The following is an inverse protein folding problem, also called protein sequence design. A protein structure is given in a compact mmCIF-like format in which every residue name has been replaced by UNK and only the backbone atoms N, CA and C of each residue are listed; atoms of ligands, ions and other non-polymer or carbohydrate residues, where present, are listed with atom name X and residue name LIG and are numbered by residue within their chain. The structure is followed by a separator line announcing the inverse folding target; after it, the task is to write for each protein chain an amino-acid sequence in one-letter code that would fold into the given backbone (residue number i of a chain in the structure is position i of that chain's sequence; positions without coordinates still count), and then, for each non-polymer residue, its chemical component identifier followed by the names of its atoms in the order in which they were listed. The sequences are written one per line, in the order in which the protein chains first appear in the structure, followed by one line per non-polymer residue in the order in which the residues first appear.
data_IF_970151745896
#
_entry.id   IF_970151745896
#
_cell.length_a   1.000
_cell.length_b   1.000
_cell.length_c   1.000
_cell.angle_alpha   90.00
_cell.angle_beta   90.00
_cell.angle_gamma   90.00
#
_symmetry.space_group_name_H-M   'P 1'
#
loop_
_entity.id
_entity.type
_entity.pdbx_description
1 polymer ?
#
# COMPACT_ATOMS: atom_id res chain seq x y z
N UNK A 1 0.63 19.89 8.04
CA UNK A 1 1.42 18.82 7.03
C UNK A 1 1.08 17.70 7.51
N UNK A 2 -0.15 16.63 6.45
CA UNK A 2 -0.60 15.09 6.77
C UNK A 2 0.50 14.64 7.17
N UNK A 3 0.40 14.07 8.62
CA UNK A 3 0.96 13.24 8.92
C UNK A 3 0.88 11.89 8.30
N UNK A 4 2.00 11.12 7.58
CA UNK A 4 1.81 10.16 6.93
C UNK A 4 1.47 8.68 7.71
N UNK A 5 0.60 8.78 7.91
CA UNK A 5 -0.71 7.64 8.64
C UNK A 5 -0.63 6.88 8.21
N UNK A 6 -0.71 5.21 8.35
CA UNK A 6 -1.13 4.16 7.82
C UNK A 6 -2.03 3.10 8.66
N UNK A 7 -3.13 3.40 7.97
CA UNK A 7 -4.55 2.61 8.78
C UNK A 7 -4.15 1.05 8.67
N UNK A 8 -3.90 -0.06 9.42
CA UNK A 8 -3.81 -1.62 8.97
C UNK A 8 -5.31 -1.97 9.66
N UNK A 9 -5.92 -3.18 8.46
CA UNK A 9 -6.82 -3.67 8.93
C UNK A 9 -6.31 -5.55 8.18
N UNK A 10 -6.92 -5.97 9.02
CA UNK A 10 -6.49 -7.71 9.61
C UNK A 10 -8.11 -8.09 9.14
N UNK A 11 -8.07 -8.92 8.46
CA UNK A 11 -9.13 -9.89 8.21
C UNK A 11 -8.56 -11.39 7.86
N UNK A 12 -9.17 -12.51 8.86
CA UNK A 12 -8.89 -13.85 8.61
C UNK A 12 -9.66 -14.34 7.66
N UNK A 13 -9.06 -14.92 6.48
CA UNK A 13 -9.94 -15.80 5.58
C UNK A 13 -9.67 -17.17 5.33
N UNK A 14 -10.14 -18.19 6.16
CA UNK A 14 -9.68 -18.87 6.30
C UNK A 14 -8.70 -19.22 6.94
N UNK A 15 -7.80 -20.09 5.98
CA UNK A 15 -6.32 -19.76 6.05
C UNK A 15 -5.03 -18.83 5.69
N UNK A 16 -5.78 -17.86 5.11
CA UNK A 16 -5.12 -17.11 4.85
C UNK A 16 -5.75 -15.69 5.72
N UNK A 17 -4.55 -14.35 5.31
CA UNK A 17 -4.69 -13.42 6.67
C UNK A 17 -4.93 -12.09 5.01
N UNK A 18 -6.06 -11.25 5.32
CA UNK A 18 -6.26 -10.32 4.25
C UNK A 18 -5.53 -8.89 5.11
N UNK A 19 -4.67 -7.99 4.32
CA UNK A 19 -4.55 -7.06 5.40
C UNK A 19 -4.46 -5.68 4.30
N UNK A 20 -5.38 -5.22 4.82
CA UNK A 20 -5.70 -3.50 3.94
C UNK A 20 -4.60 -2.86 4.52
N UNK A 21 -3.90 -1.77 3.51
CA UNK A 21 -3.31 -0.52 4.23
C UNK A 21 -3.60 0.50 3.69
N UNK A 22 -4.20 1.56 4.19
CA UNK A 22 -4.75 2.29 4.13
C UNK A 22 -3.55 4.03 4.25
N UNK A 23 -3.25 4.62 3.19
CA UNK A 23 -2.93 6.12 3.44
C UNK A 23 -4.37 6.93 4.04
N UNK A 24 -3.78 7.58 5.07
CA UNK A 24 -5.01 8.62 5.46
C UNK A 24 -5.18 9.89 4.82
N UNK A 25 -4.42 10.22 4.67
CA UNK A 25 -4.20 11.91 3.76
C UNK A 25 -4.93 11.65 2.06
N UNK A 26 -4.52 10.45 1.44
CA UNK A 26 -4.90 10.18 0.24
C UNK A 26 -6.15 9.25 0.11
N UNK A 27 -6.48 8.42 1.07
CA UNK A 27 -7.67 7.31 0.98
C UNK A 27 -7.18 6.34 0.37
N UNK A 28 -5.59 6.22 -0.31
CA UNK A 28 -5.32 4.88 -1.05
C UNK A 28 -5.33 3.79 -0.24
N UNK A 29 -6.03 2.68 -0.61
CA UNK A 29 -5.97 1.67 -0.30
C UNK A 29 -5.42 0.89 -0.79
N UNK A 30 -4.06 -0.17 -0.07
CA UNK A 30 -3.83 -1.19 -1.12
C UNK A 30 -4.05 -2.52 0.01
N UNK A 31 -4.61 -3.67 -0.73
CA UNK A 31 -4.83 -5.22 -0.11
C UNK A 31 -3.72 -6.21 -0.40
N UNK A 32 -3.07 -6.62 0.25
CA UNK A 32 -2.07 -7.96 0.47
C UNK A 32 -2.89 -9.13 0.63
N UNK A 33 -2.80 -10.35 0.19
CA UNK A 33 -3.10 -11.61 1.41
C UNK A 33 -1.80 -12.36 1.57
N UNK A 34 -1.86 -12.80 2.72
CA UNK A 34 -1.04 -13.62 3.38
C UNK A 34 -1.16 -14.92 3.67
N UNK A 35 -0.22 -15.32 3.97
CA UNK A 35 -0.77 -16.94 5.31
C UNK A 35 -0.94 -16.61 6.25
N UNK A 36 -1.91 -16.97 6.99
CA UNK A 36 -2.82 -16.87 8.30
C UNK A 36 -1.56 -16.81 9.80
N UNK A 37 -0.16 -17.81 9.37
CA UNK A 37 0.54 -18.15 10.16
C UNK A 37 2.15 -16.64 9.84
N UNK A 38 1.46 -16.41 9.15
CA UNK A 38 3.05 -14.80 8.95
C UNK A 38 3.20 -13.63 10.10
N UNK A 39 4.07 -13.41 10.84
CA UNK A 39 4.46 -12.59 11.63
C UNK A 39 3.44 -11.28 11.13
N UNK A 40 2.98 -10.70 12.22
CA UNK A 40 2.33 -9.50 12.16
C UNK A 40 3.06 -8.45 11.46
N UNK A 41 4.38 -8.18 11.78
CA UNK A 41 4.87 -6.96 11.26
C UNK A 41 5.62 -7.46 9.95
N UNK A 42 5.74 -8.66 9.31
CA UNK A 42 6.32 -8.58 8.23
C UNK A 42 4.87 -8.39 7.17
N UNK A 43 3.56 -8.54 7.77
CA UNK A 43 2.45 -8.34 6.98
C UNK A 43 2.13 -6.79 6.74
N UNK A 44 2.46 -6.30 7.72
CA UNK A 44 2.54 -5.33 7.64
C UNK A 44 3.64 -3.97 6.61
N UNK A 45 4.52 -4.30 6.88
CA UNK A 45 6.03 -4.40 5.50
C UNK A 45 5.37 -4.49 4.65
N UNK A 46 5.12 -5.90 4.10
CA UNK A 46 4.53 -5.79 3.12
C UNK A 46 3.46 -4.98 2.57
N UNK A 47 2.61 -4.91 3.24
CA UNK A 47 0.91 -3.99 3.05
C UNK A 47 1.43 -2.70 2.84
N UNK A 48 2.62 -1.94 3.64
CA UNK A 48 3.34 -0.57 3.41
C UNK A 48 3.88 -0.26 2.22
N UNK A 49 4.84 -1.45 1.90
CA UNK A 49 6.05 -1.07 0.63
C UNK A 49 4.83 -1.23 -0.57
N UNK A 50 4.04 -1.92 -0.87
CA UNK A 50 2.47 -1.78 -2.11
C UNK A 50 2.22 -0.77 -1.81
N UNK A 51 1.84 -0.35 -0.52
CA UNK A 51 0.55 1.45 -0.38
C UNK A 51 1.85 2.33 -1.15
N UNK A 52 3.04 2.26 -0.74
CA UNK A 52 4.00 3.19 -0.89
C UNK A 52 4.53 3.49 -2.37
N UNK A 53 4.74 2.02 -3.00
CA UNK A 53 4.42 1.89 -4.45
C UNK A 53 3.25 2.44 -5.29
N UNK A 54 2.02 1.99 -5.09
CA UNK A 54 1.04 2.76 -5.39
C UNK A 54 0.86 4.15 -5.55
N UNK A 55 1.51 5.06 -4.21
CA UNK A 55 1.41 6.18 -4.07
C UNK A 55 2.25 7.19 -5.01
N UNK A 56 3.70 6.74 -5.24
CA UNK A 56 4.40 6.92 -6.12
C UNK A 56 4.21 6.81 -7.56
N UNK A 57 3.16 5.99 -8.03
CA UNK A 57 2.59 5.68 -9.18
C UNK A 57 1.14 6.93 -9.04
N UNK A 58 0.71 7.35 -8.26
CA UNK A 58 -0.74 8.34 -8.54
C UNK A 58 -0.18 9.84 -8.23
N UNK A 59 1.38 9.76 -8.03
CA UNK A 59 2.12 11.11 -8.22
C UNK A 59 2.07 11.49 -9.84
N UNK A 60 1.54 12.45 -10.37
CA UNK A 60 1.77 12.93 -11.48
C UNK A 60 3.30 13.27 -11.97
N UNK A 61 3.76 12.16 -13.21
CA UNK A 61 4.92 11.94 -13.69
C UNK A 61 5.05 13.96 -14.43
N UNK A 62 5.95 14.33 -14.32
CA UNK A 62 6.66 15.55 -15.37
C UNK A 62 6.20 15.18 -16.36
N UNK A 63 5.27 15.71 -17.73
CA UNK A 63 5.25 15.84 -18.55
C UNK A 63 6.53 15.52 -19.15
N UNK A 64 6.80 14.53 -20.00
CA UNK A 64 7.98 13.80 -20.73
C UNK A 64 7.75 14.68 -21.99
N UNK A 65 8.98 15.73 -21.85
CA UNK A 65 9.29 16.41 -22.78
C UNK A 65 9.71 15.71 -23.85
N UNK A 66 8.78 15.42 -24.94
CA UNK A 66 9.21 14.74 -26.16
C UNK A 66 10.13 15.07 -26.88
N UNK A 67 11.43 14.51 -27.27
CA UNK A 67 11.95 14.54 -28.17
C UNK A 67 11.72 13.88 -29.34
N UNK A 68 10.80 14.85 -30.15
CA UNK A 68 10.83 14.38 -31.43
C UNK A 68 11.81 15.14 -32.25
N UNK A 69 12.88 14.65 -32.83
CA UNK A 69 13.59 14.90 -33.79
C UNK A 69 13.75 14.37 -35.26
#
# INVERSE_FOLDING_TARGET
MANGTVLFEFVQLGQQMRVAAIDEATGIEVVVITPLNAARGHMERLALAKLRRRLEQERPSPPSVGKFA
#
